data_IF_742493103349
#
_entry.id   IF_742493103349
#
_cell.length_a   1.000
_cell.length_b   1.000
_cell.length_c   1.000
_cell.angle_alpha   90.00
_cell.angle_beta   90.00
_cell.angle_gamma   90.00
#
_symmetry.space_group_name_H-M   'P 1'
#
loop_
_entity.id
_entity.type
_entity.pdbx_description
1 polymer ?
#
# COMPACT_ATOMS: atom_id res chain seq x y z
N UNK A 1 -2.49 7.28 -17.45
CA UNK A 1 -3.37 6.37 -16.81
C UNK A 1 -2.81 4.79 -17.46
N UNK A 2 -3.05 4.58 -18.91
CA UNK A 2 -2.33 3.40 -19.52
C UNK A 2 -1.17 3.07 -19.71
N UNK A 3 -0.47 3.32 -17.94
CA UNK A 3 1.10 3.68 -18.28
C UNK A 3 1.60 3.59 -16.36
N UNK A 4 0.60 3.33 -15.70
CA UNK A 4 0.98 2.20 -14.56
C UNK A 4 0.45 0.85 -14.80
N UNK A 5 1.78 0.33 -13.91
CA UNK A 5 1.98 -1.05 -14.08
C UNK A 5 0.01 -1.99 -15.01
N UNK A 6 0.06 -2.52 -15.54
CA UNK A 6 -1.03 -3.61 -15.91
C UNK A 6 -1.58 -3.81 -14.01
N UNK A 7 -2.17 -3.92 -13.76
CA UNK A 7 -2.98 -4.44 -12.11
C UNK A 7 -3.28 -5.81 -13.03
N UNK A 8 -2.97 -6.91 -12.49
CA UNK A 8 -3.12 -8.34 -12.57
C UNK A 8 -4.87 -8.45 -11.81
N UNK A 9 -5.49 -7.27 -11.33
CA UNK A 9 -7.25 -7.48 -11.33
C UNK A 9 -7.95 -6.54 -12.19
N UNK A 10 -8.66 -6.87 -12.83
CA UNK A 10 -9.47 -6.59 -14.17
C UNK A 10 -10.59 -5.44 -13.62
N UNK A 11 -10.84 -4.43 -12.46
CA UNK A 11 -11.46 -3.38 -12.40
C UNK A 11 -10.94 -2.71 -13.18
N UNK A 12 -12.10 -1.89 -13.93
CA UNK A 12 -11.41 -0.95 -15.36
C UNK A 12 -11.04 0.30 -14.88
N UNK A 13 -9.44 0.43 -15.08
CA UNK A 13 -9.19 1.84 -15.27
C UNK A 13 -9.87 3.08 -15.81
N UNK A 14 -10.19 3.98 -14.44
CA UNK A 14 -11.57 4.95 -14.69
C UNK A 14 -11.23 5.30 -15.86
N UNK A 15 -12.20 5.21 -16.99
CA UNK A 15 -12.11 5.89 -18.16
C UNK A 15 -12.60 7.16 -18.36
N UNK A 16 -11.65 8.62 -18.79
CA UNK A 16 -12.05 9.80 -18.60
C UNK A 16 -12.59 10.03 -19.73
N UNK A 17 -14.31 11.01 -19.79
CA UNK A 17 -14.59 11.12 -21.35
C UNK A 17 -13.84 12.44 -22.07
N UNK A 18 -13.72 12.33 -22.95
CA UNK A 18 -13.39 14.00 -23.69
C UNK A 18 -14.57 14.53 -23.85
N UNK A 19 -14.32 15.80 -23.04
CA UNK A 19 -15.53 16.67 -23.08
C UNK A 19 -16.03 17.35 -24.18
N UNK A 20 -15.42 17.14 -25.90
CA UNK A 20 -15.52 17.97 -26.80
C UNK A 20 -14.48 19.35 -26.71
N UNK A 21 -13.31 19.11 -25.65
CA UNK A 21 -13.01 20.49 -25.23
C UNK A 21 -12.30 21.62 -25.99
N UNK A 22 -12.37 22.72 -25.82
CA UNK A 22 -11.67 23.90 -26.98
C UNK A 22 -10.18 23.41 -27.01
N UNK A 23 -9.82 23.63 -28.39
CA UNK A 23 -8.54 23.40 -29.14
C UNK A 23 -7.73 24.21 -28.35
N UNK A 24 -6.56 23.82 -27.47
CA UNK A 24 -5.61 24.52 -26.57
C UNK A 24 -4.45 25.12 -27.85
N UNK A 25 -4.49 26.65 -27.71
CA UNK A 25 -3.61 27.36 -28.51
C UNK A 25 -2.41 27.59 -28.54
N UNK A 26 -1.54 26.59 -27.54
CA UNK A 26 -0.47 26.17 -27.25
C UNK A 26 0.71 27.93 -26.83
N UNK A 27 -0.44 28.69 -26.94
CA UNK A 27 -0.24 30.17 -26.64
C UNK A 27 0.31 30.64 -25.26
N UNK A 28 0.74 29.10 -23.82
CA UNK A 28 1.03 29.18 -22.90
C UNK A 28 0.03 29.02 -21.82
N UNK A 29 0.30 28.04 -20.59
CA UNK A 29 -0.28 27.51 -19.75
C UNK A 29 -1.71 29.25 -19.37
N UNK A 30 -0.56 29.80 -18.44
CA UNK A 30 -1.64 31.01 -17.80
C UNK A 30 -2.20 31.72 -18.31
N UNK A 31 -2.20 32.16 -19.55
CA UNK A 31 -3.25 32.77 -20.24
C UNK A 31 -4.63 32.62 -20.99
N UNK A 32 -4.63 31.08 -21.22
CA UNK A 32 -5.32 30.61 -21.69
C UNK A 32 -6.88 30.42 -21.69
N UNK A 33 -7.48 30.84 -20.10
CA UNK A 33 -8.38 30.98 -19.72
C UNK A 33 -9.32 32.02 -19.98
N UNK A 34 -8.52 33.14 -20.28
CA UNK A 34 -9.03 34.82 -20.63
C UNK A 34 -8.74 34.55 -22.28
N UNK A 35 -8.12 33.87 -23.03
CA UNK A 35 -8.43 33.69 -24.15
C UNK A 35 -9.37 33.10 -24.40
N UNK A 36 -9.86 32.27 -24.15
CA UNK A 36 -10.70 31.55 -24.18
C UNK A 36 -12.08 31.66 -23.49
N UNK A 37 -12.03 33.24 -23.23
CA UNK A 37 -13.33 33.96 -22.40
C UNK A 37 -13.81 33.58 -21.21
N UNK A 38 -12.94 32.72 -19.93
CA UNK A 38 -13.12 32.60 -19.08
C UNK A 38 -12.46 33.36 -18.22
N UNK A 39 -13.18 33.73 -17.04
CA UNK A 39 -12.13 34.15 -16.26
C UNK A 39 -12.93 33.21 -15.03
N UNK A 40 -11.14 32.86 -14.58
CA UNK A 40 -11.01 31.91 -13.38
C UNK A 40 -11.38 32.39 -11.99
N UNK A 41 -11.17 33.78 -11.54
CA UNK A 41 -11.65 34.32 -9.92
C UNK A 41 -13.16 34.44 -10.45
N UNK A 42 -13.79 34.40 -10.99
CA UNK A 42 -15.30 34.60 -11.47
C UNK A 42 -15.77 33.30 -11.28
N UNK A 43 -15.10 32.16 -11.74
CA UNK A 43 -15.89 30.42 -11.79
C UNK A 43 -15.19 29.95 -10.35
N UNK A 44 -14.41 30.34 -9.52
CA UNK A 44 -14.00 30.15 -8.45
C UNK A 44 -15.10 30.79 -7.44
N UNK A 45 -15.58 31.66 -7.42
CA UNK A 45 -16.32 32.24 -6.26
C UNK A 45 -18.07 31.61 -6.87
N UNK A 46 -18.03 30.72 -8.04
CA UNK A 46 -19.47 30.05 -8.24
C UNK A 46 -20.29 31.33 -9.48
N UNK A 47 -19.34 32.07 -10.16
CA UNK A 47 -20.08 33.65 -10.76
C UNK A 47 -19.58 32.52 -12.41
N UNK A 48 -20.21 32.12 -13.00
CA UNK A 48 -20.01 31.47 -14.37
C UNK A 48 -20.47 32.01 -15.99
N UNK A 49 -20.91 33.55 -15.30
CA UNK A 49 -20.99 34.31 -16.32
C UNK A 49 -21.72 34.26 -17.68
N UNK A 50 -22.97 33.02 -17.51
CA UNK A 50 -23.18 32.50 -18.57
C UNK A 50 -23.44 31.03 -19.47
N UNK A 51 -21.70 30.64 -18.67
CA UNK A 51 -21.22 29.29 -19.31
C UNK A 51 -22.38 28.05 -18.35
N UNK A 52 -22.78 27.15 -19.04
CA UNK A 52 -22.86 25.97 -18.79
C UNK A 52 -21.71 24.98 -17.89
N UNK A 53 -22.60 24.27 -16.68
CA UNK A 53 -21.31 23.56 -16.14
C UNK A 53 -20.57 22.44 -17.02
N UNK A 54 -20.71 22.27 -18.25
CA UNK A 54 -20.28 21.51 -19.12
C UNK A 54 -19.45 21.84 -19.84
N UNK A 55 -19.81 23.53 -20.06
CA UNK A 55 -18.73 24.22 -20.97
C UNK A 55 -17.41 24.49 -20.21
N UNK A 56 -17.43 24.45 -18.60
CA UNK A 56 -16.67 24.87 -17.79
C UNK A 56 -15.70 23.78 -17.44
N UNK A 57 -16.53 22.72 -17.38
CA UNK A 57 -16.02 21.36 -17.43
C UNK A 57 -14.78 21.14 -18.50
N UNK A 58 -15.24 21.30 -19.64
CA UNK A 58 -14.67 21.01 -20.90
C UNK A 58 -13.58 21.67 -21.18
N UNK A 59 -13.46 23.74 -21.11
CA UNK A 59 -12.81 24.00 -20.84
C UNK A 59 -11.43 24.13 -19.86
N UNK A 60 -11.76 23.51 -18.84
CA UNK A 60 -11.15 23.00 -17.76
C UNK A 60 -10.17 21.97 -18.22
N UNK A 61 -10.68 20.73 -18.95
CA UNK A 61 -9.96 19.87 -19.59
C UNK A 61 -9.15 20.12 -20.76
N UNK A 62 -9.16 21.24 -21.76
CA UNK A 62 -8.83 21.60 -22.55
C UNK A 62 -7.28 22.30 -21.85
N UNK A 63 -7.40 22.77 -20.64
CA UNK A 63 -6.63 23.91 -20.08
C UNK A 63 -5.74 23.28 -19.33
N UNK A 64 -6.35 22.11 -18.44
CA UNK A 64 -5.62 22.18 -17.37
C UNK A 64 -4.73 20.15 -17.57
N UNK A 65 -5.97 19.48 -19.05
CA UNK A 65 -4.84 18.37 -19.79
C UNK A 65 -4.13 18.75 -20.39
N UNK A 66 -4.38 19.67 -21.80
CA UNK A 66 -3.52 19.40 -22.45
C UNK A 66 -2.57 20.62 -22.61
N UNK A 67 -3.08 21.57 -22.01
CA UNK A 67 -2.25 22.72 -21.52
C UNK A 67 -1.31 22.46 -20.85
N UNK A 68 -1.01 21.58 -19.30
CA UNK A 68 -0.07 21.11 -18.86
C UNK A 68 0.55 20.11 -19.12
N UNK A 69 0.39 19.34 -20.22
CA UNK A 69 0.90 18.47 -21.60
C UNK A 69 1.91 19.17 -22.09
N UNK A 70 1.15 20.03 -22.55
CA UNK A 70 2.46 21.26 -24.00
C UNK A 70 3.34 21.98 -22.76
N UNK A 71 2.80 22.22 -21.50
CA UNK A 71 4.05 23.21 -20.74
C UNK A 71 4.42 22.20 -20.22
N UNK A 72 4.48 20.86 -19.56
CA UNK A 72 5.70 19.89 -19.31
C UNK A 72 6.54 19.13 -20.23
N UNK A 73 5.96 18.73 -21.38
CA UNK A 73 6.64 18.01 -22.56
C UNK A 73 7.48 19.22 -23.64
N UNK A 74 7.22 20.72 -23.40
CA UNK A 74 7.64 21.58 -24.10
C UNK A 74 7.40 21.16 -25.59
N UNK A 75 6.57 20.81 -26.40
CA UNK A 75 6.25 20.13 -27.34
C UNK A 75 4.45 21.11 -27.37
N UNK A 76 3.96 21.32 -28.57
CA UNK A 76 3.04 21.36 -29.36
C UNK A 76 2.25 19.98 -29.37
N UNK A 77 1.00 20.42 -28.64
CA UNK A 77 0.26 19.17 -28.11
C UNK A 77 -0.83 18.85 -29.68
N UNK A 78 -0.85 17.54 -30.47
CA UNK A 78 -1.99 17.23 -30.82
C UNK A 78 -3.22 16.64 -30.20
N UNK A 79 -4.57 17.35 -29.88
CA UNK A 79 -5.33 16.83 -28.79
C UNK A 79 -6.17 15.37 -29.50
N UNK A 80 -5.91 15.33 -30.52
CA UNK A 80 -6.40 13.78 -31.34
C UNK A 80 -5.70 12.91 -30.87
N UNK A 81 -4.26 13.09 -30.52
CA UNK A 81 -3.85 11.87 -29.96
C UNK A 81 -3.49 11.13 -28.55
N UNK A 82 -4.13 12.00 -28.31
CA UNK A 82 -4.55 12.06 -26.49
C UNK A 82 -6.09 11.57 -26.60
N UNK A 83 -6.54 11.30 -27.70
CA UNK A 83 -8.18 10.94 -27.75
C UNK A 83 -8.48 9.47 -28.40
N UNK A 84 -9.16 8.52 -27.66
CA UNK A 84 -9.25 6.80 -28.31
C UNK A 84 -10.90 6.87 -28.09
N UNK A 85 -11.29 5.54 -29.26
CA UNK A 85 -13.05 5.86 -28.95
C UNK A 85 -12.86 4.31 -27.76
N UNK A 86 -13.88 4.17 -27.32
CA UNK A 86 -14.40 3.10 -26.10
C UNK A 86 -15.58 2.52 -26.95
N UNK A 87 -15.93 1.54 -26.60
CA UNK A 87 -17.05 0.75 -27.27
C UNK A 87 -18.47 1.32 -26.32
N UNK A 88 -18.32 1.60 -25.33
CA UNK A 88 -18.73 1.88 -23.92
C UNK A 88 -19.52 3.47 -23.35
N UNK A 89 -18.09 4.23 -23.68
CA UNK A 89 -18.15 5.37 -23.05
C UNK A 89 -17.78 6.38 -24.33
N UNK A 90 -17.58 6.31 -25.43
CA UNK A 90 -17.65 6.89 -26.63
C UNK A 90 -15.97 7.59 -26.62
N UNK A 91 -16.08 8.94 -27.00
CA UNK A 91 -14.47 9.20 -26.97
C UNK A 91 -13.71 9.62 -25.14
N UNK A 92 -12.68 8.85 -25.39
CA UNK A 92 -12.06 9.15 -23.68
C UNK A 92 -10.64 9.24 -23.84
N UNK A 93 -10.27 10.29 -23.04
CA UNK A 93 -8.56 10.66 -22.79
C UNK A 93 -8.04 9.62 -22.61
N UNK A 94 -6.51 9.39 -23.55
CA UNK A 94 -5.60 8.48 -23.15
C UNK A 94 -3.94 9.37 -23.08
N UNK A 95 -3.44 8.44 -22.47
CA UNK A 95 -1.84 8.93 -22.43
C UNK A 95 -0.69 7.98 -23.22
N UNK A 96 -1.27 6.85 -24.19
CA UNK A 96 -0.27 6.31 -24.36
C UNK A 96 0.88 6.87 -24.99
N UNK A 97 0.77 8.43 -25.68
CA UNK A 97 1.71 8.73 -26.65
C UNK A 97 2.82 9.43 -25.47
N UNK A 98 2.35 10.13 -24.29
CA UNK A 98 3.06 10.68 -23.51
C UNK A 98 4.50 9.89 -23.04
N UNK A 99 4.87 9.11 -23.43
CA UNK A 99 5.97 8.30 -22.50
C UNK A 99 7.44 9.03 -23.46
N UNK A 100 6.46 8.29 -25.10
CA UNK A 100 7.07 8.60 -26.67
C UNK A 100 8.16 10.56 -26.65
N UNK A 101 7.03 11.19 -26.25
CA UNK A 101 7.25 12.69 -25.74
C UNK A 101 8.26 13.05 -24.57
N UNK A 102 7.49 12.03 -23.73
CA UNK A 102 8.69 12.50 -22.36
C UNK A 102 10.08 12.40 -22.57
N UNK A 103 10.40 10.82 -23.07
CA UNK A 103 11.85 10.75 -23.45
C UNK A 103 12.43 11.40 -24.39
N UNK A 104 11.57 11.67 -26.19
CA UNK A 104 12.22 13.09 -26.30
C UNK A 104 12.39 14.41 -26.04
N UNK A 105 11.31 14.55 -25.16
CA UNK A 105 11.62 15.92 -24.25
C UNK A 105 13.32 15.84 -23.90
N UNK A 106 13.31 14.36 -22.84
CA UNK A 106 14.53 14.48 -21.78
C UNK A 106 15.57 14.54 -22.52
N UNK A 107 15.77 14.29 -23.92
CA UNK A 107 16.79 14.16 -24.44
C UNK A 107 17.00 15.57 -24.88
N UNK A 108 16.05 16.23 -25.47
CA UNK A 108 16.62 17.66 -25.79
C UNK A 108 17.02 18.41 -24.57
N UNK A 109 16.02 18.08 -23.74
CA UNK A 109 17.06 18.82 -22.07
C UNK A 109 18.14 18.77 -21.57
N UNK A 110 18.72 17.57 -22.02
CA UNK A 110 19.94 17.49 -22.21
C UNK A 110 21.15 18.61 -22.83
N UNK A 111 20.42 19.02 -23.75
CA UNK A 111 21.31 20.27 -24.67
C UNK A 111 20.59 21.57 -24.24
N UNK A 112 20.20 21.79 -23.09
CA UNK A 112 19.71 22.99 -22.16
C UNK A 112 20.40 23.92 -21.31
N UNK A 113 20.37 25.05 -22.35
CA UNK A 113 21.27 25.90 -20.82
C UNK A 113 20.48 25.84 -19.74
N UNK A 114 21.67 26.00 -18.69
CA UNK A 114 21.03 26.20 -17.02
C UNK A 114 19.64 27.62 -17.10
N UNK A 115 19.83 28.63 -17.73
CA UNK A 115 18.95 29.51 -17.37
C UNK A 115 17.55 29.19 -18.26
N UNK A 116 17.51 28.43 -19.49
CA UNK A 116 16.79 28.06 -20.12
C UNK A 116 16.05 26.85 -18.69
N UNK A 117 16.36 25.72 -18.53
CA UNK A 117 16.05 24.94 -17.92
C UNK A 117 15.63 25.48 -16.58
N UNK A 118 16.39 25.98 -15.86
CA UNK A 118 15.81 27.09 -14.84
C UNK A 118 14.70 27.55 -14.78
N UNK A 119 14.28 28.15 -15.57
CA UNK A 119 13.12 29.20 -16.52
C UNK A 119 12.05 28.16 -16.39
N UNK A 120 11.98 27.38 -17.23
CA UNK A 120 11.08 26.36 -17.87
C UNK A 120 10.85 25.77 -16.93
N UNK A 121 11.64 25.02 -15.52
CA UNK A 121 11.28 24.51 -13.99
C UNK A 121 10.35 25.23 -13.50
N UNK A 122 10.95 26.22 -13.24
CA UNK A 122 9.97 26.91 -12.68
C UNK A 122 8.70 27.62 -13.04
N UNK A 123 8.35 27.58 -14.40
CA UNK A 123 7.11 27.77 -15.04
C UNK A 123 6.56 26.61 -14.95
N UNK A 124 7.03 25.02 -15.65
CA UNK A 124 5.98 23.82 -14.93
C UNK A 124 5.66 23.91 -13.66
N UNK A 125 6.67 24.18 -12.59
CA UNK A 125 6.00 24.02 -11.21
C UNK A 125 4.81 24.85 -10.48
N UNK A 126 4.93 26.25 -11.16
CA UNK A 126 3.86 26.96 -11.69
C UNK A 126 2.64 26.51 -11.69
N UNK A 127 2.06 26.05 -12.86
CA UNK A 127 1.77 25.69 -13.68
C UNK A 127 0.67 24.34 -12.81
N UNK A 128 1.77 23.52 -12.79
CA UNK A 128 1.02 22.28 -11.76
C UNK A 128 0.44 23.30 -10.64
N UNK A 129 1.38 23.78 -9.75
CA UNK A 129 0.44 24.39 -8.51
C UNK A 129 -1.05 25.36 -8.85
N UNK A 130 -0.74 25.83 -10.17
CA UNK A 130 -2.00 27.40 -10.41
C UNK A 130 -2.74 25.80 -10.76
N UNK A 131 -2.86 24.66 -11.54
CA UNK A 131 -3.85 24.07 -11.99
C UNK A 131 -4.58 23.11 -10.93
N UNK A 132 -3.42 22.37 -9.40
CA UNK A 132 -4.18 22.04 -8.45
C UNK A 132 -4.77 22.65 -7.49
N UNK A 133 -4.28 24.26 -7.54
CA UNK A 133 -5.17 25.18 -6.63
C UNK A 133 -6.70 25.47 -6.95
N UNK A 134 -6.69 25.67 -8.60
CA UNK A 134 -8.12 26.04 -9.15
C UNK A 134 -9.06 24.65 -9.09
N UNK A 135 -8.20 23.88 -9.32
CA UNK A 135 -9.54 22.33 -9.31
C UNK A 135 -9.96 22.34 -8.21
N UNK A 136 -9.35 22.30 -6.58
CA UNK A 136 -9.76 22.32 -4.98
C UNK A 136 -10.68 23.41 -4.72
N UNK A 137 -10.27 24.75 -5.16
CA UNK A 137 -11.15 25.57 -5.13
C UNK A 137 -12.40 25.36 -6.07
N UNK A 138 -12.38 25.17 -7.21
CA UNK A 138 -13.66 24.50 -7.70
C UNK A 138 -14.15 23.81 -7.37
N UNK A 139 -14.03 22.56 -7.21
CA UNK A 139 -14.57 21.24 -6.20
C UNK A 139 -15.33 21.81 -4.49
N UNK A 140 -14.44 22.63 -4.01
CA UNK A 140 -14.92 23.55 -3.25
C UNK A 140 -16.11 24.20 -3.21
N UNK A 141 -16.22 24.81 -4.49
CA UNK A 141 -17.41 25.79 -4.47
C UNK A 141 -18.44 24.97 -5.29
N UNK A 142 -18.51 24.07 -5.91
CA UNK A 142 -19.06 23.07 -5.98
C UNK A 142 -20.03 22.48 -4.98
N UNK A 143 -19.45 22.34 -4.23
CA UNK A 143 -19.42 21.61 -2.89
C UNK A 143 -20.46 22.40 -2.25
N UNK A 144 -20.01 23.48 -2.26
CA UNK A 144 -21.34 24.78 -1.48
C UNK A 144 -22.24 25.19 -1.76
N UNK A 145 -22.50 25.22 -3.40
CA UNK A 145 -23.20 25.65 -4.04
C UNK A 145 -24.14 24.01 -3.82
N UNK A 146 -24.25 23.01 -3.64
CA UNK A 146 -25.31 21.82 -4.25
C UNK A 146 -24.84 21.36 -4.98
N UNK A 147 -24.15 21.24 -6.35
CA UNK A 147 -24.10 21.17 -7.63
C UNK A 147 -23.48 19.92 -7.22
N UNK A 148 -23.53 19.08 -8.44
CA UNK A 148 -22.92 17.81 -8.95
C UNK A 148 -22.06 17.76 -9.85
N UNK A 149 -21.18 19.13 -9.57
CA UNK A 149 -19.95 19.09 -10.99
C UNK A 149 -18.95 18.35 -10.10
N UNK A 150 -19.05 17.11 -10.68
CA UNK A 150 -18.74 15.85 -9.86
C UNK A 150 -18.68 14.26 -10.92
N UNK A 151 -18.94 14.76 -12.05
CA UNK A 151 -18.17 13.73 -12.96
C UNK A 151 -17.13 13.57 -13.79
N UNK A 152 -16.97 14.87 -14.44
CA UNK A 152 -16.11 14.58 -15.77
C UNK A 152 -14.50 15.26 -14.64
N UNK A 153 -14.48 16.39 -14.11
CA UNK A 153 -13.31 17.11 -13.03
C UNK A 153 -13.39 15.48 -11.81
N UNK A 154 -13.77 15.26 -11.03
CA UNK A 154 -13.51 14.15 -10.32
C UNK A 154 -12.89 12.54 -11.47
N UNK A 155 -12.79 12.18 -12.30
CA UNK A 155 -12.12 11.82 -13.18
C UNK A 155 -10.82 12.55 -13.76
N UNK A 156 -10.90 13.08 -14.15
CA UNK A 156 -9.93 14.36 -14.88
C UNK A 156 -8.66 14.54 -14.40
N UNK A 157 -9.13 14.92 -13.13
CA UNK A 157 -8.43 15.82 -11.89
C UNK A 157 -6.81 14.48 -11.09
N UNK A 158 -6.93 13.84 -11.01
CA UNK A 158 -6.21 12.72 -10.32
C UNK A 158 -4.82 12.69 -11.69
N UNK A 159 -4.76 11.84 -12.44
CA UNK A 159 -4.13 10.95 -13.15
C UNK A 159 -2.72 11.84 -13.93
N UNK A 160 -3.50 13.69 -14.64
CA UNK A 160 -2.54 13.70 -15.66
C UNK A 160 -1.61 14.39 -14.93
N UNK A 161 -2.57 15.17 -13.30
CA UNK A 161 -2.00 16.35 -12.12
C UNK A 161 -0.43 15.40 -11.86
N UNK A 162 -1.07 14.47 -11.27
CA UNK A 162 -0.14 13.72 -10.42
C UNK A 162 1.28 13.20 -11.40
N UNK A 163 0.74 12.53 -12.73
CA UNK A 163 2.01 12.10 -13.83
C UNK A 163 2.95 13.38 -14.09
N UNK A 164 2.52 14.24 -14.19
CA UNK A 164 2.94 15.70 -14.53
C UNK A 164 3.91 16.52 -13.04
N UNK A 165 3.07 16.07 -12.18
CA UNK A 165 3.82 16.61 -10.67
C UNK A 165 5.09 15.46 -10.30
N UNK A 166 5.11 14.18 -10.80
CA UNK A 166 5.80 13.29 -10.62
C UNK A 166 7.48 13.91 -11.87
N UNK A 167 6.46 13.94 -12.94
CA UNK A 167 7.68 14.61 -14.13
C UNK A 167 8.24 16.02 -13.34
N UNK A 168 7.58 16.99 -13.21
CA UNK A 168 8.08 18.05 -12.66
C UNK A 168 9.12 17.76 -11.05
N UNK A 169 8.34 16.67 -10.78
CA UNK A 169 9.50 16.27 -9.18
C UNK A 169 10.46 15.73 -9.81
N UNK A 170 10.53 14.79 -10.56
CA UNK A 170 12.08 14.22 -11.38
C UNK A 170 12.59 15.25 -12.01
N UNK A 171 12.33 16.41 -12.17
CA UNK A 171 13.05 17.61 -13.03
C UNK A 171 13.41 17.98 -11.72
N UNK A 172 13.05 18.33 -10.36
CA UNK A 172 13.50 18.90 -9.67
C UNK A 172 14.66 18.14 -8.58
N UNK A 173 14.70 16.54 -9.03
CA UNK A 173 15.29 15.81 -8.32
C UNK A 173 16.56 15.44 -8.98
N UNK A 174 17.05 15.92 -10.01
CA UNK A 174 18.42 16.07 -11.00
C UNK A 174 19.77 16.36 -10.20
N UNK A 175 19.66 16.39 -9.14
CA UNK A 175 20.67 16.58 -8.02
C UNK A 175 20.55 16.75 -6.45
N UNK A 176 19.14 16.54 -6.27
CA UNK A 176 19.17 16.61 -4.67
C UNK A 176 17.81 15.01 -4.52
N UNK A 177 17.88 14.39 -3.88
CA UNK A 177 17.11 13.84 -3.31
C UNK A 177 15.65 14.44 -2.76
N UNK A 178 14.50 14.26 -3.28
CA UNK A 178 13.56 15.19 -2.89
C UNK A 178 12.51 14.29 -1.73
N UNK A 179 12.66 14.67 -1.14
CA UNK A 179 11.71 14.99 0.06
C UNK A 179 10.26 14.29 -0.76
N UNK A 180 9.55 14.12 -1.10
CA UNK A 180 8.03 13.78 -0.95
C UNK A 180 7.10 15.13 -1.13
N UNK A 181 7.28 15.69 -2.15
CA UNK A 181 6.18 16.61 -2.61
C UNK A 181 4.79 16.40 -1.53
N UNK A 182 5.08 16.14 -0.36
CA UNK A 182 3.75 15.61 0.28
C UNK A 182 3.48 17.01 1.51
N UNK A 183 3.21 18.34 0.56
CA UNK A 183 3.01 19.34 1.44
C UNK A 183 1.33 19.76 0.93
N UNK A 184 0.87 19.40 2.07
CA UNK A 184 -0.45 20.22 1.97
C UNK A 184 -1.54 19.87 0.78
N UNK A 185 -1.63 19.58 -0.43
CA UNK A 185 -2.06 20.02 -1.33
C UNK A 185 -2.71 18.20 -2.09
N UNK A 186 -2.10 17.24 -1.59
CA UNK A 186 -2.63 16.03 -2.84
C UNK A 186 -3.84 15.58 -2.23
N UNK A 187 -4.12 15.90 -0.86
CA UNK A 187 -5.85 15.94 -0.57
C UNK A 187 -6.66 15.43 -0.99
N UNK A 188 -6.67 16.41 -2.43
CA UNK A 188 -7.97 16.64 -2.84
C UNK A 188 -7.78 15.63 -4.57
N UNK A 189 -6.72 15.41 -4.89
CA UNK A 189 -7.23 13.99 -5.81
C UNK A 189 -7.23 12.75 -5.42
N UNK A 190 -6.67 12.32 -3.89
CA UNK A 190 -6.84 11.36 -2.96
C UNK A 190 -8.37 11.80 -2.51
N UNK A 191 -9.22 12.45 -2.40
CA UNK A 191 -10.70 12.60 -1.79
C UNK A 191 -11.20 12.05 -3.09
N UNK A 192 -11.26 12.16 -4.07
CA UNK A 192 -11.88 11.48 -5.83
C UNK A 192 -11.66 10.06 -5.44
N UNK A 193 -9.90 9.32 -5.37
CA UNK A 193 -9.65 7.93 -5.02
C UNK A 193 -10.23 7.67 -4.02
N UNK A 194 -10.64 8.24 -2.96
CA UNK A 194 -11.27 7.89 -1.65
C UNK A 194 -12.96 7.45 -1.92
N UNK A 195 -13.64 8.72 -2.43
CA UNK A 195 -14.99 8.37 -2.87
C UNK A 195 -14.96 6.76 -4.14
N UNK A 196 -13.97 6.54 -4.65
CA UNK A 196 -13.93 5.84 -5.71
C UNK A 196 -13.94 3.88 -5.04
N UNK A 197 -12.36 4.12 -3.91
CA UNK A 197 -12.53 3.46 -3.38
C UNK A 197 -13.27 2.94 -1.96
N UNK A 198 -14.00 4.04 -1.69
CA UNK A 198 -15.20 3.37 -1.27
C UNK A 198 -16.70 2.84 -1.32
N UNK A 199 -16.71 3.81 -2.89
CA UNK A 199 -17.44 2.70 -3.83
C UNK A 199 -17.22 1.86 -4.34
N UNK A 200 -16.63 0.86 -4.49
CA UNK A 200 -15.44 -0.25 -4.69
C UNK A 200 -15.37 -1.23 -3.40
N UNK A 201 -16.19 -0.84 -2.38
CA UNK A 201 -16.07 -1.22 -0.93
C UNK A 201 -14.63 -1.70 0.23
N UNK A 202 -13.99 -0.33 0.00
CA UNK A 202 -12.92 -0.53 0.72
C UNK A 202 -13.43 0.44 1.90
N UNK A 203 -12.58 -0.55 3.07
CA UNK A 203 -12.87 0.55 4.43
C UNK A 203 -12.19 1.65 4.27
N UNK A 204 -13.34 2.85 5.19
CA UNK A 204 -13.01 4.27 5.21
C UNK A 204 -11.72 4.97 5.94
N UNK A 205 -11.77 3.86 6.74
CA UNK A 205 -9.98 4.31 7.84
C UNK A 205 -8.78 3.35 6.55
N UNK A 206 -8.96 2.59 5.73
CA UNK A 206 -8.25 2.11 4.68
C UNK A 206 -8.00 3.36 3.30
N UNK A 207 -9.20 4.05 2.88
CA UNK A 207 -8.69 4.59 2.18
C UNK A 207 -8.15 5.70 2.34
N UNK A 208 -9.00 6.41 3.74
CA UNK A 208 -8.03 7.84 4.25
C UNK A 208 -6.60 7.43 4.95
N UNK A 209 -6.21 6.54 5.29
CA UNK A 209 -4.94 5.90 5.59
C UNK A 209 -3.66 6.18 4.63
N UNK A 210 -4.34 5.30 3.18
CA UNK A 210 -3.63 5.23 1.99
C UNK A 210 -3.71 7.02 1.34
N UNK A 211 -4.58 7.34 1.55
CA UNK A 211 -4.76 8.63 0.93
C UNK A 211 -3.68 9.70 1.44
N UNK A 212 -3.21 9.67 3.29
CA UNK A 212 -2.37 10.02 4.05
C UNK A 212 -0.68 10.14 3.79
N UNK A 213 -0.32 8.66 3.31
CA UNK A 213 0.96 8.35 2.88
C UNK A 213 1.15 8.07 1.57
N UNK A 214 0.33 7.58 0.19
CA UNK A 214 0.70 7.77 -0.77
C UNK A 214 0.29 9.06 -1.50
N UNK A 215 0.89 8.98 -2.94
CA UNK A 215 0.07 10.10 -3.73
C UNK A 215 -0.76 9.30 -4.70
N UNK A 216 -1.08 10.11 -5.17
CA UNK A 216 -2.17 9.63 -5.96
C UNK A 216 -2.25 8.70 -7.28
N UNK A 217 -0.68 8.62 -7.62
CA UNK A 217 -0.60 7.59 -8.69
C UNK A 217 -0.40 6.17 -8.09
N UNK A 218 0.21 6.31 -6.46
CA UNK A 218 0.46 4.99 -6.13
C UNK A 218 -1.28 4.60 -5.15
N UNK A 219 -1.68 5.62 -4.76
CA UNK A 219 -3.24 5.37 -4.18
C UNK A 219 -4.42 4.65 -5.41
N UNK A 220 -4.05 5.43 -6.65
CA UNK A 220 -4.77 4.76 -8.16
C UNK A 220 -4.51 3.48 -8.00
N UNK A 221 -3.14 3.10 -7.84
CA UNK A 221 -2.69 1.71 -8.85
C UNK A 221 -2.89 0.95 -7.39
N UNK A 222 -3.10 1.05 -6.61
CA UNK A 222 -3.66 0.27 -5.43
C UNK A 222 -5.02 0.17 -5.20
N UNK A 223 -6.07 1.16 -5.47
CA UNK A 223 -7.18 1.41 -6.23
C UNK A 223 -7.55 0.04 -6.86
N UNK A 224 -6.57 0.09 -7.72
CA UNK A 224 -6.80 -0.99 -9.29
C UNK A 224 -6.70 -2.62 -9.06
N UNK A 225 -5.76 -2.33 -7.45
CA UNK A 225 -5.69 -3.86 -6.72
C UNK A 225 -6.86 -4.34 -6.44
N UNK A 226 -8.26 -3.22 -5.66
CA UNK A 226 -9.33 -3.68 -5.07
C UNK A 226 -9.23 -3.74 -4.08
N UNK A 227 -10.43 -4.24 -2.95
CA UNK A 227 -10.57 -3.65 -1.54
C UNK A 227 -9.60 -5.10 -0.80
N UNK A 228 -9.29 -5.02 0.43
CA UNK A 228 -8.64 -6.49 1.02
C UNK A 228 -9.72 -7.19 0.52
N UNK A 229 -8.94 -8.58 0.20
CA UNK A 229 -9.79 -9.84 0.13
C UNK A 229 -10.09 -10.82 1.02
N UNK A 230 -9.40 -10.07 2.43
CA UNK A 230 -9.97 -10.67 3.69
C UNK A 230 -11.46 -9.89 3.80
N UNK A 231 -12.55 -10.68 3.77
CA UNK A 231 -13.79 -10.40 3.82
C UNK A 231 -14.18 -9.87 5.78
N UNK A 232 -14.45 -8.71 6.00
CA UNK A 232 -14.60 -8.02 7.30
C UNK A 232 -15.42 -7.38 7.04
N UNK A 233 -16.59 -7.07 8.40
CA UNK A 233 -17.84 -5.75 8.53
C UNK A 233 -17.10 -4.56 8.87
N UNK A 234 -17.04 -3.40 7.90
CA UNK A 234 -16.76 -2.20 8.21
C UNK A 234 -17.07 -1.52 8.26
N UNK A 235 -19.00 -1.62 8.29
CA UNK A 235 -20.12 -0.87 8.50
C UNK A 235 -19.48 0.03 9.68
N UNK A 236 -19.14 0.23 10.93
CA UNK A 236 -18.87 0.73 12.06
C UNK A 236 -17.28 1.68 12.36
N UNK A 237 -16.28 1.43 11.06
CA UNK A 237 -15.41 2.18 10.69
C UNK A 237 -15.12 3.87 10.36
N UNK A 238 -14.45 4.50 11.01
CA UNK A 238 -14.66 5.57 10.64
C UNK A 238 -12.94 6.08 10.03
N UNK A 239 -12.70 7.56 9.11
CA UNK A 239 -11.93 7.95 8.80
C UNK A 239 -10.46 7.74 9.92
N UNK A 240 -10.62 7.87 11.00
CA UNK A 240 -9.57 7.59 11.80
C UNK A 240 -9.22 6.38 12.65
N UNK A 241 -10.52 5.35 11.92
CA UNK A 241 -10.20 3.91 12.88
C UNK A 241 -10.94 2.92 12.01
N UNK A 242 -10.33 1.49 11.68
CA UNK A 242 -10.90 0.50 11.33
C UNK A 242 -11.33 -0.43 12.44
N UNK A 243 -12.37 -0.76 12.54
CA UNK A 243 -13.08 -0.99 14.09
C UNK A 243 -12.61 -2.85 13.39
N UNK A 244 -12.90 -2.89 12.02
CA UNK A 244 -12.60 -4.48 11.63
C UNK A 244 -11.78 -5.44 12.20
N UNK A 245 -10.35 -4.40 12.48
CA UNK A 245 -9.19 -5.06 13.00
C UNK A 245 -8.65 -4.65 14.33
N UNK A 246 -9.83 -3.97 14.92
CA UNK A 246 -9.82 -4.53 16.48
C UNK A 246 -10.14 -5.78 17.08
N UNK A 247 -9.20 -6.31 17.84
CA UNK A 247 -9.17 -7.50 18.12
C UNK A 247 -9.85 -7.32 19.63
N UNK A 248 -11.32 -7.85 19.69
CA UNK A 248 -12.42 -7.67 21.27
C UNK A 248 -12.00 -9.33 21.68
N UNK A 249 -10.83 -8.81 23.32
CA UNK A 249 -10.02 -9.85 23.35
C UNK A 249 -11.59 -11.12 23.79
N UNK A 250 -12.95 -10.53 24.71
CA UNK A 250 -13.63 -11.85 25.17
C UNK A 250 -14.23 -12.13 24.05
N UNK A 251 -14.28 -11.71 22.77
CA UNK A 251 -15.18 -12.52 21.56
C UNK A 251 -13.72 -13.36 20.34
N UNK A 252 -12.53 -13.05 21.12
CA UNK A 252 -11.51 -13.49 19.90
C UNK A 252 -11.26 -15.00 20.48
N UNK A 253 -11.50 -15.61 18.58
CA UNK A 253 -11.37 -17.28 18.81
C UNK A 253 -9.90 -17.50 18.19
N UNK A 254 -9.03 -18.52 19.00
CA UNK A 254 -7.36 -18.31 18.24
C UNK A 254 -8.15 -19.28 16.62
N UNK A 255 -7.69 -19.14 15.64
CA UNK A 255 -7.86 -19.90 14.75
C UNK A 255 -7.00 -21.18 14.19
N UNK A 256 -7.81 -22.46 13.62
CA UNK A 256 -7.58 -22.95 12.95
C UNK A 256 -6.99 -22.99 11.58
N UNK A 257 -6.53 -23.55 11.09
CA UNK A 257 -5.77 -24.01 9.48
C UNK A 257 -7.36 -23.97 8.83
N UNK A 258 -8.16 -24.98 8.99
CA UNK A 258 -9.24 -25.11 8.41
C UNK A 258 -10.74 -24.93 9.13
N UNK A 259 -11.64 -25.01 8.73
CA UNK A 259 -12.51 -25.03 9.99
C UNK A 259 -13.31 -25.96 10.37
N UNK A 260 -12.56 -27.18 9.69
CA UNK A 260 -13.26 -28.47 10.14
C UNK A 260 -12.32 -29.00 11.07
N UNK A 261 -11.15 -28.44 11.48
CA UNK A 261 -10.33 -28.90 12.33
C UNK A 261 -10.23 -28.62 13.54
N UNK A 262 -10.09 -29.42 14.69
CA UNK A 262 -10.18 -29.38 16.13
C UNK A 262 -9.06 -29.77 16.65
N UNK A 263 -7.42 -29.61 16.46
CA UNK A 263 -6.66 -30.43 17.42
C UNK A 263 -6.24 -29.60 18.45
N UNK A 264 -5.78 -30.16 19.45
CA UNK A 264 -4.98 -29.59 20.50
C UNK A 264 -4.46 -28.60 20.65
N UNK A 265 -4.59 -27.60 21.80
CA UNK A 265 -3.44 -26.39 21.58
C UNK A 265 -2.57 -26.56 22.52
N UNK A 266 -1.27 -26.40 21.81
CA UNK A 266 0.06 -26.41 22.35
C UNK A 266 0.85 -24.79 22.58
N UNK A 267 1.55 -25.47 23.52
CA UNK A 267 2.45 -23.79 24.40
C UNK A 267 3.50 -24.45 24.92
N UNK A 268 4.65 -23.39 25.16
CA UNK A 268 5.59 -23.84 26.18
C UNK A 268 5.33 -23.76 27.36
N UNK A 269 6.56 -24.16 28.03
CA UNK A 269 6.51 -24.51 29.80
C UNK A 269 6.47 -22.95 30.08
N UNK A 270 5.92 -22.57 30.36
CA UNK A 270 5.50 -21.11 30.59
C UNK A 270 6.12 -20.42 32.01
N UNK A 271 6.37 -21.66 33.02
CA UNK A 271 7.42 -21.65 34.29
C UNK A 271 8.85 -21.16 33.48
N UNK A 272 9.13 -21.87 32.67
CA UNK A 272 10.50 -22.05 32.35
C UNK A 272 10.83 -20.52 31.44
N UNK A 273 9.84 -19.65 30.08
CA UNK A 273 9.35 -18.42 30.28
C UNK A 273 9.67 -17.42 31.46
N UNK A 274 8.85 -17.61 32.10
CA UNK A 274 9.11 -16.79 33.66
C UNK A 274 10.91 -16.64 34.25
N UNK A 275 11.17 -17.53 34.56
CA UNK A 275 12.35 -18.07 34.65
C UNK A 275 12.98 -17.06 34.07
N UNK A 276 13.32 -17.71 32.74
CA UNK A 276 14.30 -16.76 31.75
C UNK A 276 13.96 -15.26 31.98
N UNK A 277 12.69 -14.84 31.27
CA UNK A 277 12.65 -13.40 31.52
C UNK A 277 13.23 -13.03 32.98
N UNK A 278 12.56 -13.44 34.33
CA UNK A 278 13.12 -13.26 35.45
C UNK A 278 14.65 -12.94 35.71
N UNK A 279 15.31 -13.50 35.10
CA UNK A 279 16.77 -13.85 34.94
C UNK A 279 17.42 -12.78 33.85
N UNK A 280 16.53 -11.63 33.80
CA UNK A 280 16.95 -10.69 32.46
C UNK A 280 17.55 -11.10 31.28
N UNK A 281 16.82 -12.28 30.67
CA UNK A 281 16.75 -12.60 29.09
C UNK A 281 15.69 -12.84 28.70
N UNK A 282 15.73 -13.00 27.58
CA UNK A 282 14.28 -13.33 26.13
C UNK A 282 14.47 -14.66 26.12
N UNK A 283 13.63 -15.26 25.94
CA UNK A 283 13.48 -16.87 25.64
C UNK A 283 12.64 -16.91 24.31
N UNK A 284 13.43 -17.68 23.02
CA UNK A 284 12.84 -18.32 21.99
C UNK A 284 12.36 -19.56 22.11
N UNK A 285 12.04 -20.14 20.94
CA UNK A 285 11.18 -21.71 20.76
C UNK A 285 11.99 -22.40 19.71
N UNK A 286 12.54 -23.76 20.48
CA UNK A 286 12.60 -24.70 19.72
C UNK A 286 11.38 -25.77 19.03
N UNK A 287 11.17 -25.43 18.09
CA UNK A 287 10.02 -26.69 17.95
C UNK A 287 9.96 -27.36 16.75
N UNK A 288 10.31 -29.04 17.38
CA UNK A 288 10.62 -30.33 16.54
C UNK A 288 9.17 -30.94 16.26
N UNK A 289 9.15 -31.11 14.59
CA UNK A 289 8.09 -31.68 14.21
C UNK A 289 8.10 -32.97 13.62
N UNK A 290 7.87 -34.20 14.43
CA UNK A 290 8.54 -35.36 13.56
C UNK A 290 6.85 -36.24 12.77
N UNK A 291 7.02 -35.90 11.79
CA UNK A 291 6.14 -36.78 10.67
C UNK A 291 6.27 -38.59 10.88
N UNK A 292 5.53 -38.96 11.66
CA UNK A 292 5.52 -40.61 11.46
C UNK A 292 5.06 -41.28 10.23
N UNK A 293 6.04 -41.78 9.26
CA UNK A 293 6.04 -42.30 8.41
C UNK A 293 5.54 -43.47 8.46
N UNK A 294 3.96 -43.74 8.88
CA UNK A 294 3.43 -45.14 8.36
C UNK A 294 4.04 -45.76 7.34
N UNK A 295 4.55 -46.99 6.97
CA UNK A 295 4.81 -47.91 6.44
C UNK A 295 3.77 -48.42 6.29
N UNK A 296 2.91 -48.97 5.41
CA UNK A 296 1.92 -49.56 5.70
C UNK A 296 0.52 -49.03 5.32
N UNK A 297 -0.22 -48.72 4.25
CA UNK A 297 -1.45 -48.62 4.23
C UNK A 297 -2.57 -47.37 5.08
N UNK A 298 -2.75 -46.55 3.66
CA UNK A 298 -3.70 -45.48 4.37
C UNK A 298 -4.61 -45.65 4.77
N UNK A 299 -4.26 -45.69 6.32
CA UNK A 299 -6.06 -45.02 7.24
C UNK A 299 -5.28 -43.15 7.53
N UNK A 300 -6.23 -42.90 7.41
CA UNK A 300 -6.95 -40.90 6.98
C UNK A 300 -6.35 -40.92 8.63
N UNK A 301 -5.03 -39.89 8.84
CA UNK A 301 -4.18 -39.67 9.37
C UNK A 301 -3.20 -39.46 10.05
N UNK A 302 -2.04 -38.56 9.13
CA UNK A 302 -0.70 -38.10 9.39
C UNK A 302 -0.75 -37.85 11.11
N UNK A 303 -0.62 -38.63 11.60
CA UNK A 303 0.06 -38.21 13.21
C UNK A 303 1.02 -37.81 13.34
N UNK A 304 1.62 -36.31 12.90
CA UNK A 304 2.60 -35.72 13.47
C UNK A 304 2.34 -35.55 15.03
N UNK A 305 3.77 -35.55 15.29
CA UNK A 305 4.05 -35.42 16.76
C UNK A 305 4.67 -34.23 16.72
N UNK A 306 4.59 -32.89 18.14
CA UNK A 306 5.47 -31.85 18.16
C UNK A 306 6.05 -31.79 19.36
N UNK A 307 6.98 -31.36 19.36
CA UNK A 307 7.89 -31.36 20.76
C UNK A 307 8.17 -29.60 20.59
N UNK A 308 8.04 -28.56 21.96
CA UNK A 308 8.57 -27.41 21.91
C UNK A 308 9.24 -27.66 23.33
N UNK A 309 10.30 -26.53 23.03
CA UNK A 309 11.41 -26.39 23.84
C UNK A 309 11.38 -24.58 24.21
N UNK A 310 11.66 -24.12 25.16
CA UNK A 310 12.11 -22.71 25.59
C UNK A 310 13.42 -23.08 25.76
N UNK A 311 14.22 -21.65 25.18
CA UNK A 311 15.85 -21.88 25.08
C UNK A 311 15.96 -20.50 25.38
N UNK A 312 16.44 -20.01 26.15
CA UNK A 312 16.83 -18.32 26.41
C UNK A 312 18.13 -17.77 25.16
N UNK A 313 18.03 -16.85 24.99
CA UNK A 313 18.72 -15.84 24.13
C UNK A 313 20.45 -15.83 24.91
N UNK A 314 20.99 -16.75 23.88
CA UNK A 314 22.67 -16.35 23.79
C UNK A 314 23.65 -15.96 22.86
N UNK A 315 24.33 -14.83 22.86
CA UNK A 315 24.83 -14.07 21.79
C UNK A 315 25.18 -15.36 20.48
N UNK A 316 24.89 -15.33 19.42
CA UNK A 316 25.62 -16.28 18.22
C UNK A 316 24.32 -17.34 17.95
N UNK A 317 23.61 -17.40 18.46
CA UNK A 317 21.60 -18.17 18.70
C UNK A 317 21.27 -17.52 17.91
N UNK A 318 20.94 -18.76 16.70
CA UNK A 318 19.98 -17.69 15.74
C UNK A 318 18.53 -18.23 16.04
N UNK A 319 17.35 -17.30 15.31
CA UNK A 319 16.01 -17.68 15.05
C UNK A 319 15.09 -16.73 14.63
N UNK A 320 14.30 -16.95 14.12
CA UNK A 320 13.35 -15.87 13.31
C UNK A 320 12.46 -15.43 14.16
N UNK A 321 11.91 -14.35 14.40
CA UNK A 321 10.95 -13.39 15.05
C UNK A 321 9.62 -13.60 14.05
N UNK A 322 8.59 -14.02 14.31
CA UNK A 322 7.31 -13.94 14.33
C UNK A 322 6.70 -12.90 14.37
N UNK A 323 6.64 -11.52 12.95
CA UNK A 323 5.35 -10.59 13.25
C UNK A 323 4.09 -11.47 12.93
N UNK A 324 3.14 -11.19 13.17
CA UNK A 324 1.57 -11.89 13.26
C UNK A 324 0.41 -10.98 13.37
N UNK A 325 -0.22 -10.58 12.69
CA UNK A 325 -1.61 -9.96 13.38
C UNK A 325 -2.51 -10.86 13.98
N UNK A 326 -3.31 -9.76 15.02
CA UNK A 326 -4.06 -10.88 16.25
C UNK A 326 -5.50 -11.57 15.15
N UNK A 327 -5.83 -9.90 14.49
CA UNK A 327 -6.83 -10.40 14.08
C UNK A 327 -7.19 -11.46 12.90
N UNK A 328 -5.33 -11.62 12.10
CA UNK A 328 -5.49 -12.73 11.67
C UNK A 328 -5.42 -14.54 12.12
N UNK A 329 -6.21 -14.73 13.76
CA UNK A 329 -6.46 -15.85 14.13
C UNK A 329 -5.22 -16.61 14.89
N UNK A 330 -4.05 -16.04 14.95
CA UNK A 330 -2.85 -16.45 15.65
C UNK A 330 -2.49 -15.66 17.31
N UNK A 331 -3.50 -14.92 17.38
CA UNK A 331 -3.41 -14.70 18.93
C UNK A 331 -3.99 -15.50 19.60
N UNK A 332 -3.83 -15.80 20.96
CA UNK A 332 -4.68 -16.01 22.20
C UNK A 332 -4.59 -15.40 23.28
N UNK A 333 -5.94 -14.69 23.83
CA UNK A 333 -5.85 -13.81 24.92
C UNK A 333 -5.97 -14.80 26.26
N UNK A 334 -6.31 -16.17 26.15
CA UNK A 334 -6.77 -16.80 27.29
C UNK A 334 -5.51 -17.64 27.92
N UNK A 335 -4.45 -18.12 26.82
CA UNK A 335 -3.60 -18.64 27.29
C UNK A 335 -1.75 -19.10 26.32
N UNK A 336 -0.93 -18.93 26.71
CA UNK A 336 0.19 -18.99 25.37
C UNK A 336 0.51 -20.16 24.95
N UNK A 337 -0.70 -20.49 23.88
CA UNK A 337 -1.16 -21.54 23.22
C UNK A 337 -1.58 -21.41 21.91
N UNK A 338 -1.08 -22.09 20.70
CA UNK A 338 -1.72 -22.39 19.65
C UNK A 338 -2.25 -23.83 19.08
N UNK A 339 -3.01 -23.70 18.18
CA UNK A 339 -3.08 -25.05 17.81
C UNK A 339 -2.27 -25.85 16.91
N UNK A 340 -2.74 -27.08 17.49
CA UNK A 340 -1.12 -27.67 16.60
C UNK A 340 -1.01 -27.53 14.97
N UNK A 341 -2.05 -27.69 14.45
CA UNK A 341 -2.45 -27.29 12.55
C UNK A 341 -1.28 -25.88 12.68
N UNK A 342 -1.70 -24.65 13.23
CA UNK A 342 -0.99 -23.67 13.46
C UNK A 342 0.58 -23.56 13.51
N UNK A 343 0.59 -24.79 14.23
CA UNK A 343 2.43 -24.68 15.00
C UNK A 343 3.12 -25.14 13.69
N UNK A 344 2.15 -26.79 12.99
CA UNK A 344 3.10 -27.52 12.07
C UNK A 344 3.05 -26.17 10.79
N UNK A 345 1.91 -25.43 10.66
CA UNK A 345 2.28 -24.72 9.28
C UNK A 345 3.17 -23.64 9.60
N UNK A 346 3.45 -22.78 10.76
CA UNK A 346 4.32 -22.22 11.35
C UNK A 346 5.61 -22.86 10.70
N UNK A 347 6.06 -23.59 11.55
CA UNK A 347 7.38 -24.58 10.98
C UNK A 347 7.60 -24.63 10.15
N UNK A 348 6.42 -25.14 9.14
CA UNK A 348 6.95 -25.63 7.50
C UNK A 348 7.18 -23.62 6.66
N UNK A 349 6.55 -22.75 7.14
CA UNK A 349 7.29 -21.83 6.63
C UNK A 349 8.31 -20.47 6.84
N UNK A 350 8.64 -21.09 8.45
CA UNK A 350 10.32 -21.18 8.79
C UNK A 350 11.40 -21.80 7.96
N UNK A 351 11.27 -23.08 8.27
CA UNK A 351 11.90 -24.09 7.14
C UNK A 351 11.98 -23.63 5.63
N UNK A 352 10.89 -23.14 5.21
CA UNK A 352 11.20 -23.01 3.80
C UNK A 352 11.79 -21.37 3.73
N UNK A 353 12.26 -20.83 5.07
CA UNK A 353 12.78 -19.20 4.55
C UNK A 353 14.06 -19.62 3.42
N UNK A 354 14.65 -18.29 2.30
CA UNK A 354 16.10 -18.37 2.15
C UNK A 354 17.32 -18.18 3.40
N UNK A 355 17.64 -19.00 3.95
CA UNK A 355 18.66 -18.78 4.77
C UNK A 355 20.02 -20.24 4.56
N UNK A 356 21.18 -19.43 5.12
CA UNK A 356 22.65 -19.99 5.08
C UNK A 356 22.27 -20.87 6.69
N UNK A 357 20.87 -21.01 6.78
CA UNK A 357 21.52 -21.63 8.49
C UNK A 357 21.10 -22.99 7.71
N UNK A 358 22.06 -24.10 8.82
CA UNK A 358 22.40 -25.64 9.04
C UNK A 358 20.90 -25.84 9.03
N UNK A 359 20.70 -26.51 8.00
CA UNK A 359 19.26 -26.97 8.05
C UNK A 359 18.78 -28.39 8.96
N UNK A 360 18.39 -28.24 9.61
CA UNK A 360 17.43 -29.42 10.24
C UNK A 360 16.10 -28.96 9.91
N UNK A 361 15.58 -30.56 8.92
CA UNK A 361 14.23 -29.93 8.68
C UNK A 361 13.47 -30.12 9.38
N UNK A 362 14.01 -31.32 10.89
CA UNK A 362 12.70 -31.18 11.79
C UNK A 362 12.73 -30.05 12.59
N UNK A 363 13.23 -29.34 12.88
CA UNK A 363 13.67 -28.58 14.30
C UNK A 363 13.76 -26.73 14.05
N UNK A 364 12.72 -25.79 14.17
CA UNK A 364 12.97 -24.21 13.65
C UNK A 364 12.85 -23.67 14.79
N UNK A 365 13.85 -22.47 15.09
CA UNK A 365 14.31 -21.89 15.99
C UNK A 365 13.21 -20.86 15.90
N UNK A 366 12.21 -19.97 16.66
CA UNK A 366 11.31 -18.84 16.67
C UNK A 366 10.76 -18.42 17.66
N UNK A 367 10.82 -16.48 17.88
CA UNK A 367 10.29 -16.46 18.91
C UNK A 367 8.54 -15.67 18.48
N UNK A 368 7.58 -15.53 18.67
CA UNK A 368 6.30 -15.14 18.80
C UNK A 368 5.76 -14.84 20.12
N UNK A 369 5.12 -13.74 19.88
CA UNK A 369 4.32 -13.09 21.47
C UNK A 369 3.65 -13.51 21.83
N UNK A 370 2.89 -14.25 21.12
CA UNK A 370 1.48 -15.39 21.93
C UNK A 370 2.05 -16.75 22.15
N UNK A 371 3.22 -17.10 22.07
CA UNK A 371 3.87 -17.78 23.02
C UNK A 371 4.94 -17.27 23.76
N UNK A 372 5.74 -16.68 23.81
CA UNK A 372 6.72 -16.03 24.59
C UNK A 372 6.47 -14.77 25.68
N UNK A 373 5.30 -14.08 25.64
CA UNK A 373 5.05 -13.16 26.15
C UNK A 373 4.11 -13.54 27.27
N UNK A 374 4.16 -14.00 28.71
CA UNK A 374 3.52 -14.10 29.71
C UNK A 374 2.32 -13.46 30.07
N UNK A 375 1.12 -14.35 29.66
CA UNK A 375 -0.48 -13.51 30.21
C UNK A 375 -0.39 -13.00 31.83
N UNK A 376 -0.10 -13.81 32.65
CA UNK A 376 0.65 -13.57 33.95
C UNK A 376 1.60 -14.47 34.15
N UNK A 377 2.26 -13.63 35.10
CA UNK A 377 2.13 -12.68 36.36
C UNK A 377 2.63 -11.33 35.20
N UNK A 378 1.98 -10.51 35.72
CA UNK A 378 1.94 -9.29 34.99
C UNK A 378 3.72 -8.61 35.26
N UNK A 379 4.47 -9.10 36.28
CA UNK A 379 5.81 -8.90 36.14
C UNK A 379 6.46 -9.80 35.20
N UNK A 380 6.39 -10.72 35.21
CA UNK A 380 6.79 -11.34 33.73
C UNK A 380 6.28 -11.02 31.81
N UNK A 381 4.91 -10.64 32.11
CA UNK A 381 4.27 -9.71 30.62
C UNK A 381 5.42 -8.34 30.52
N UNK A 382 5.32 -7.72 31.70
CA UNK A 382 6.57 -6.67 31.41
C UNK A 382 7.45 -6.83 31.48
N UNK A 383 8.10 -7.85 31.98
CA UNK A 383 9.49 -8.36 31.31
C UNK A 383 9.85 -8.38 29.82
N UNK A 384 8.65 -8.93 29.44
CA UNK A 384 9.42 -9.63 27.87
C UNK A 384 8.78 -8.20 26.77
N UNK A 385 8.02 -7.43 27.54
CA UNK A 385 7.55 -6.29 26.35
C UNK A 385 8.50 -5.36 26.33
N UNK A 386 9.43 -5.41 27.82
CA UNK A 386 10.73 -4.51 27.56
C UNK A 386 11.70 -5.20 26.43
N UNK A 387 11.47 -6.53 26.67
CA UNK A 387 12.60 -6.93 25.96
C UNK A 387 12.16 -7.06 24.27
N UNK A 388 11.22 -6.65 23.85
CA UNK A 388 10.93 -7.07 22.06
C UNK A 388 11.51 -5.83 21.74
N UNK A 389 12.42 -4.91 21.77
CA UNK A 389 12.82 -4.39 20.69
C UNK A 389 14.41 -5.13 20.62
N UNK A 390 14.83 -5.73 21.97
CA UNK A 390 15.88 -6.84 21.28
C UNK A 390 15.52 -7.76 21.05
N UNK A 391 14.63 -8.55 20.36
CA UNK A 391 14.13 -9.48 20.57
C UNK A 391 13.90 -9.13 18.78
N UNK A 392 13.16 -8.65 17.93
CA UNK A 392 13.19 -8.02 16.73
C UNK A 392 14.87 -7.75 16.06
N UNK A 393 15.64 -6.77 16.93
CA UNK A 393 16.90 -6.33 17.21
C UNK A 393 18.19 -7.73 16.54
N UNK A 394 17.72 -8.77 17.46
CA UNK A 394 18.55 -10.13 17.42
C UNK A 394 18.11 -11.00 16.68
N UNK A 395 16.86 -11.18 16.11
CA UNK A 395 16.47 -12.24 15.56
C UNK A 395 17.51 -12.47 13.96
N UNK A 396 17.40 -13.33 13.35
CA UNK A 396 18.43 -13.70 11.97
C UNK A 396 17.58 -12.89 10.91
N UNK A 397 16.34 -12.74 11.00
CA UNK A 397 15.42 -12.06 9.90
C UNK A 397 13.56 -12.63 11.31
N UNK A 398 12.98 -11.26 10.41
CA UNK A 398 11.76 -11.02 10.97
C UNK A 398 10.64 -11.75 9.68
N UNK A 399 9.70 -12.93 10.22
CA UNK A 399 8.91 -13.16 8.93
C UNK A 399 7.51 -12.38 9.63
N UNK A 400 6.70 -11.98 8.47
CA UNK A 400 5.75 -11.42 8.51
C UNK A 400 4.26 -12.18 8.26
N UNK A 401 3.35 -12.29 8.91
CA UNK A 401 2.22 -13.40 9.00
C UNK A 401 1.01 -12.34 8.92
N UNK A 402 0.56 -12.37 7.53
CA UNK A 402 -0.93 -11.16 7.57
C UNK A 402 -1.49 -11.87 6.39
N UNK A 403 -2.61 -12.04 6.92
CA UNK A 403 -3.85 -12.90 6.03
C UNK A 403 -3.96 -12.37 4.45
N UNK A 404 -4.05 -11.01 4.45
CA UNK A 404 -4.14 -10.49 2.85
C UNK A 404 -2.86 -10.77 2.21
N UNK A 405 -1.78 -10.80 2.50
CA UNK A 405 -0.57 -11.38 2.17
C UNK A 405 -0.25 -13.00 1.96
N UNK A 406 -0.66 -13.31 2.97
CA UNK A 406 -1.09 -15.29 2.63
C UNK A 406 -2.15 -15.64 1.45
N UNK A 407 -3.01 -14.64 1.44
CA UNK A 407 -3.97 -14.94 -0.33
C UNK A 407 -4.09 -14.40 -0.98
N UNK A 408 -2.61 -13.83 -1.07
CA UNK A 408 -1.71 -12.92 -2.50
C UNK A 408 -1.12 -13.59 -2.61
N UNK A 409 -0.52 -14.08 -4.35
CA UNK A 409 -0.38 -14.79 -5.03
C UNK A 409 1.42 -14.03 -4.97
N UNK A 410 2.16 -14.63 -5.40
CA UNK A 410 3.38 -14.17 -5.91
C UNK A 410 3.92 -14.03 -7.18
N UNK A 411 2.93 -14.18 -8.33
CA UNK A 411 3.02 -13.99 -9.82
C UNK A 411 2.37 -12.87 -10.03
N UNK A 412 2.65 -11.72 -9.27
CA UNK A 412 2.49 -10.70 -9.21
C UNK A 412 3.93 -10.13 -9.32
N UNK A 413 3.80 -8.75 -10.39
CA UNK A 413 5.22 -7.97 -10.17
C UNK A 413 5.57 -7.52 -8.64
N UNK A 414 6.40 -7.23 -8.80
CA UNK A 414 7.31 -6.55 -7.33
C UNK A 414 6.23 -5.57 -6.82
N UNK A 415 5.97 -4.11 -7.50
CA UNK A 415 5.28 -3.20 -7.75
C UNK A 415 3.53 -3.24 -6.74
N UNK A 416 2.81 -4.28 -7.40
CA UNK A 416 1.67 -4.98 -6.59
C UNK A 416 1.81 -5.82 -5.29
N UNK A 417 3.26 -6.60 -5.32
CA UNK A 417 3.30 -6.92 -3.80
C UNK A 417 3.66 -5.98 -2.76
N UNK A 418 4.49 -4.84 -3.11
CA UNK A 418 4.62 -3.68 -2.31
C UNK A 418 3.45 -2.54 -2.18
N UNK A 419 2.93 -2.57 -3.39
CA UNK A 419 1.26 -2.05 -2.68
C UNK A 419 0.54 -2.76 -1.77
N UNK A 420 0.54 -4.35 -1.94
CA UNK A 420 -0.24 -4.85 -0.70
C UNK A 420 0.50 -5.20 0.33
N UNK A 421 1.44 -5.01 0.38
CA UNK A 421 2.38 -4.56 2.02
C UNK A 421 1.75 -3.56 2.39
N UNK A 422 2.26 -2.17 1.39
CA UNK A 422 1.35 -1.09 1.92
C UNK A 422 0.04 -0.84 2.66
N UNK A 423 -0.82 -1.94 1.66
CA UNK A 423 -2.30 -1.62 2.45
C UNK A 423 -2.95 -2.76 3.27
N UNK A 424 -1.60 -3.67 3.69
CA UNK A 424 -1.86 -5.04 4.57
C UNK A 424 -2.48 -4.44 6.47
N UNK A 425 -3.08 -5.11 7.14
CA UNK A 425 -3.27 -4.68 8.44
C UNK A 425 -2.12 -4.49 9.38
N UNK A 426 -1.18 -5.05 9.07
CA UNK A 426 0.53 -4.97 9.30
C UNK A 426 1.08 -3.78 9.36
N UNK A 427 1.05 -3.07 8.77
CA UNK A 427 1.41 -1.77 8.58
C UNK A 427 0.79 -0.60 9.46
N UNK A 428 -0.29 -1.22 9.73
CA UNK A 428 -1.23 0.30 10.49
C UNK A 428 -1.27 -0.60 11.91
N UNK A 429 -0.07 -1.39 12.01
CA UNK A 429 -0.15 -1.58 13.93
C UNK A 429 1.40 -0.81 14.59
N UNK A 430 0.91 -0.30 15.71
CA UNK A 430 2.25 0.34 16.46
C UNK A 430 3.14 -0.34 16.64
N UNK A 431 2.81 -1.67 16.67
CA UNK A 431 4.42 -2.29 16.53
C UNK A 431 5.03 -2.72 15.70
N UNK A 432 4.46 -2.47 14.77
CA UNK A 432 5.35 -2.68 13.20
C UNK A 432 6.40 -1.67 12.98
N UNK A 433 6.78 -1.03 13.80
CA UNK A 433 8.39 -0.39 13.67
C UNK A 433 9.47 -1.06 14.33
N UNK A 434 8.88 -1.68 15.39
CA UNK A 434 9.76 -2.82 16.01
C UNK A 434 9.98 -3.98 15.17
N UNK A 435 9.06 -4.17 14.66
CA UNK A 435 9.20 -5.22 13.73
C UNK A 435 9.93 -5.12 12.44
N UNK A 436 9.51 -4.20 11.81
CA UNK A 436 9.72 -3.73 10.41
C UNK A 436 11.46 -3.02 10.36
N UNK A 437 11.66 -1.91 11.19
CA UNK A 437 12.64 -1.27 11.06
C UNK A 437 13.84 -1.80 12.34
N UNK A 438 14.06 -2.91 13.22
CA UNK A 438 15.17 -3.07 13.96
C UNK A 438 15.51 -4.52 13.42
N UNK A 439 14.87 -5.12 13.00
CA UNK A 439 15.00 -6.37 12.20
C UNK A 439 15.72 -5.95 11.41
N UNK A 440 17.47 -7.20 11.18
CA UNK A 440 18.44 -7.03 10.45
C UNK A 440 17.83 -7.56 8.86
N UNK A 441 16.97 -7.95 8.88
CA UNK A 441 16.27 -8.52 7.55
C UNK A 441 14.69 -8.70 7.63
N UNK A 442 14.00 -8.59 6.73
CA UNK A 442 12.19 -8.87 7.02
C UNK A 442 12.08 -9.50 5.71
N UNK A 443 10.76 -10.34 6.25
CA UNK A 443 10.80 -11.24 5.10
C UNK A 443 8.71 -11.02 5.38
N UNK A 444 8.12 -11.66 4.09
CA UNK A 444 6.77 -10.94 3.91
C UNK A 444 6.56 -12.37 3.52
N UNK A 445 5.51 -13.24 4.26
CA UNK A 445 5.00 -14.61 3.50
C UNK A 445 3.44 -14.67 2.60
N UNK A 446 3.85 -14.37 1.30
CA UNK A 446 2.87 -14.44 0.76
C UNK A 446 2.33 -16.25 0.88
N UNK A 447 0.92 -16.40 -0.39
CA UNK A 447 0.74 -17.71 -0.61
C UNK A 447 1.94 -18.63 -0.75
N UNK A 448 2.50 -18.69 -1.81
CA UNK A 448 3.78 -19.58 -2.27
C UNK A 448 4.93 -19.98 -1.46
N UNK A 449 5.36 -18.19 -0.88
CA UNK A 449 6.81 -18.34 -0.48
C UNK A 449 6.79 -16.84 0.34
N UNK A 450 7.93 -17.12 0.88
CA UNK A 450 8.10 -16.12 1.79
C UNK A 450 9.29 -15.31 0.51
N UNK A 451 9.23 -13.27 0.97
CA UNK A 451 9.91 -12.78 0.14
C UNK A 451 11.00 -11.54 1.32
N UNK A 452 12.13 -11.80 0.61
CA UNK A 452 12.76 -10.34 1.54
C UNK A 452 12.18 -9.06 0.79
N UNK A 453 12.23 -8.12 1.90
CA UNK A 453 12.05 -6.52 1.67
C UNK A 453 13.15 -6.19 0.51
N UNK A 454 13.68 -6.72 0.19
CA UNK A 454 15.13 -6.10 -0.71
C UNK A 454 14.99 -6.56 -1.96
N UNK A 455 14.57 -7.83 -2.00
CA UNK A 455 13.72 -8.84 -3.09
C UNK A 455 12.62 -8.03 -3.67
N UNK A 456 11.69 -7.37 -3.16
CA UNK A 456 10.63 -6.53 -3.58
C UNK A 456 10.65 -4.69 -3.98
N UNK A 457 12.33 -4.41 -3.63
CA UNK A 457 12.91 -3.35 -4.21
C UNK A 457 13.42 -3.45 -5.21
N UNK A 458 13.84 -4.38 -5.97
CA UNK A 458 14.54 -5.02 -6.93
C UNK A 458 14.03 -5.96 -8.22
N UNK A 459 13.41 -5.12 -9.28
CA UNK A 459 13.99 -4.08 -9.88
C UNK A 459 12.76 -2.99 -10.19
N UNK A 460 12.90 -2.38 -8.39
CA UNK A 460 11.47 -0.99 -9.33
C UNK A 460 12.31 -0.15 -10.44
N UNK A 461 12.43 -0.01 -11.36
CA UNK A 461 12.81 0.63 -12.81
C UNK A 461 13.69 1.92 -12.33
#
# INVERSE_FOLDING_TARGET
MDRLPPSSYPQSHPLVPYLQAPEYDDQGFEGFPLRQGYDTDKILLGDYSGHSLHEIEAFSQSWLFFGLLSQVLDCTITQTDFIMENEKHGQVLTTRLFPLLRDARRDREETWLFDKKQTWYNSCFAAVKKARSYISQLATTAYRQGTSMVFALKSNSPYPSCTLTYETAHMMSSGIPVRPILAEGDIMANYVLVDKMLSDGWCESHAHMLASQMDAAAMYYIGTLGPPMVKKDHIRCSNEKCEADQVIESEYVTSHRTKDCNCEHIGPDMGKVTECLGNERFPYIELTVQRNQLSGTPKTGNSSTIRMKVVPFEVGKHYIALSHVWSGGLGNPHGNTLPKCQLIWIHEKIAALPHDLERNDDTVSFWMDTLCVPLQPESARRGAIRFMHRTYAKATAVLVLDQELLLSTMQWVNEEQLMKVAGSSWLRRLWTYQEGTLAPSIFFQFMERAVSIEDLWNPIY
#
